data_IF_466886549026
#
_entry.id   IF_466886549026
#
_cell.length_a   1.000
_cell.length_b   1.000
_cell.length_c   1.000
_cell.angle_alpha   90.00
_cell.angle_beta   90.00
_cell.angle_gamma   90.00
#
_symmetry.space_group_name_H-M   'P 1'
#
loop_
_entity.id
_entity.type
_entity.pdbx_description
1 polymer ?
#
# COMPACT_ATOMS: atom_id res chain seq x y z
N UNK A 1 -0.33 6.28 -14.77
CA UNK A 1 0.93 6.38 -13.21
C UNK A 1 0.76 5.23 -13.00
N UNK A 2 2.13 4.82 -12.52
CA UNK A 2 2.69 3.51 -12.08
C UNK A 2 2.77 3.31 -10.60
N UNK A 3 2.75 1.65 -9.90
CA UNK A 3 2.40 1.90 -8.51
C UNK A 3 3.85 0.95 -8.37
N UNK A 4 4.00 1.17 -7.07
CA UNK A 4 5.15 0.29 -6.40
C UNK A 4 4.86 -0.57 -4.99
N UNK A 5 4.65 -1.24 -4.63
CA UNK A 5 4.61 -2.00 -3.27
C UNK A 5 6.07 -2.19 -2.61
N UNK A 6 6.25 -1.89 -1.78
CA UNK A 6 7.50 -2.48 -0.66
C UNK A 6 6.84 -3.10 0.27
N UNK A 7 7.45 -4.26 -0.21
CA UNK A 7 7.47 -5.53 0.42
C UNK A 7 8.70 -6.17 1.15
N UNK A 8 9.31 -5.59 1.23
CA UNK A 8 10.78 -5.79 1.89
C UNK A 8 10.73 -5.83 3.47
N UNK A 9 12.11 -5.80 4.23
CA UNK A 9 11.74 -5.77 5.45
C UNK A 9 11.99 -6.98 6.03
N UNK A 10 12.49 -6.64 7.36
CA UNK A 10 13.21 -8.22 7.80
C UNK A 10 12.01 -8.91 8.75
N UNK A 11 11.18 -8.33 9.65
CA UNK A 11 9.76 -8.67 9.98
C UNK A 11 10.10 -8.62 11.73
N UNK A 12 11.04 -8.46 11.88
CA UNK A 12 11.78 -9.04 12.78
C UNK A 12 10.88 -8.83 14.63
N UNK A 13 9.92 -7.85 14.04
CA UNK A 13 8.70 -7.61 15.07
C UNK A 13 7.59 -8.43 15.13
N UNK A 14 8.10 -9.39 14.62
CA UNK A 14 7.31 -10.75 14.30
C UNK A 14 7.65 -12.05 14.62
N UNK A 15 9.09 -12.07 14.69
CA UNK A 15 9.51 -13.23 15.37
C UNK A 15 8.72 -14.09 16.65
N UNK A 16 8.93 -15.06 16.37
CA UNK A 16 9.05 -16.26 15.22
C UNK A 16 8.42 -16.54 14.12
N UNK A 17 7.26 -15.98 13.59
CA UNK A 17 6.38 -16.17 13.09
C UNK A 17 6.91 -15.95 11.72
N UNK A 18 7.42 -14.87 11.00
CA UNK A 18 8.37 -13.97 10.05
C UNK A 18 9.62 -14.51 9.79
N UNK A 19 10.22 -15.81 10.60
CA UNK A 19 11.30 -16.50 10.39
C UNK A 19 12.04 -17.26 9.19
N UNK A 20 10.78 -17.53 8.90
CA UNK A 20 10.67 -18.35 7.62
C UNK A 20 9.59 -18.37 6.47
N UNK A 21 9.01 -16.89 6.75
CA UNK A 21 7.89 -16.65 5.62
C UNK A 21 7.77 -14.58 5.76
N UNK A 22 7.91 -14.17 4.88
CA UNK A 22 7.94 -13.05 4.70
C UNK A 22 6.54 -12.44 5.18
N UNK A 23 6.72 -11.06 6.16
CA UNK A 23 5.14 -10.74 6.62
C UNK A 23 4.07 -10.42 5.56
N UNK A 24 4.39 -9.91 4.60
CA UNK A 24 3.21 -9.56 3.16
C UNK A 24 2.57 -10.86 2.98
N UNK A 25 3.39 -12.47 2.92
CA UNK A 25 2.77 -13.95 2.55
C UNK A 25 2.03 -14.25 3.99
N UNK A 26 2.13 -13.59 4.82
CA UNK A 26 1.13 -14.47 5.97
C UNK A 26 -0.33 -13.99 6.11
N UNK A 27 -1.21 -15.00 6.32
CA UNK A 27 -2.55 -14.72 6.11
C UNK A 27 -3.08 -13.20 7.16
N UNK A 28 -3.97 -12.80 5.95
CA UNK A 28 -5.09 -12.26 6.94
C UNK A 28 -6.41 -12.27 6.44
N UNK A 29 -6.89 -13.04 7.47
CA UNK A 29 -8.30 -13.51 7.68
C UNK A 29 -8.10 -14.91 6.91
N UNK A 30 -8.59 -14.59 5.42
CA UNK A 30 -8.62 -15.41 4.03
C UNK A 30 -7.86 -15.38 3.01
N UNK A 31 -7.00 -14.35 3.03
CA UNK A 31 -5.92 -14.33 1.95
C UNK A 31 -4.90 -14.02 2.44
N UNK A 32 -3.65 -13.56 1.49
CA UNK A 32 -2.39 -13.27 2.22
C UNK A 32 -2.43 -11.78 2.12
N UNK A 33 -1.76 -11.24 3.28
CA UNK A 33 -1.87 -9.67 3.45
C UNK A 33 -1.42 -8.65 2.31
N UNK A 34 -0.86 -9.19 1.34
CA UNK A 34 -0.17 -8.67 0.13
C UNK A 34 -1.14 -8.18 -0.55
N UNK A 35 -2.41 -8.97 -0.89
CA UNK A 35 -3.64 -8.72 -1.72
C UNK A 35 -4.17 -7.12 -1.59
N UNK A 36 -4.49 -6.97 -0.14
CA UNK A 36 -4.73 -5.56 0.08
C UNK A 36 -4.26 -4.40 -0.18
N UNK A 37 -2.83 -4.09 -0.18
CA UNK A 37 -2.40 -3.04 -0.76
C UNK A 37 -2.53 -3.30 -2.31
N UNK A 38 -2.25 -4.26 -2.68
CA UNK A 38 -2.37 -4.60 -4.23
C UNK A 38 -4.13 -4.39 -4.59
N UNK A 39 -4.84 -4.51 -4.19
CA UNK A 39 -6.35 -4.05 -4.39
C UNK A 39 -6.63 -2.97 -4.14
N UNK A 40 -5.62 -2.03 -3.21
CA UNK A 40 -5.64 -0.18 -3.49
C UNK A 40 -4.93 -0.04 -4.27
N UNK A 41 -3.97 -0.24 -5.18
CA UNK A 41 -3.70 0.39 -6.31
C UNK A 41 -4.37 -0.21 -7.46
N UNK A 42 -4.99 -0.80 -7.64
CA UNK A 42 -6.09 -1.81 -8.61
C UNK A 42 -7.23 -0.64 -8.40
N UNK A 43 -7.77 -0.19 -7.24
CA UNK A 43 -8.31 0.67 -6.94
C UNK A 43 -8.48 2.29 -7.48
N UNK A 44 -7.20 2.08 -7.50
CA UNK A 44 -6.54 3.59 -8.28
C UNK A 44 -6.59 3.42 -9.57
N UNK A 45 -7.26 2.22 -10.68
CA UNK A 45 -6.91 2.08 -11.55
C UNK A 45 -5.20 1.69 -12.09
N UNK A 46 -4.52 1.56 -11.04
CA UNK A 46 -3.20 1.23 -11.69
C UNK A 46 -2.76 -0.03 -12.04
N UNK A 47 -2.14 -0.41 -12.80
CA UNK A 47 -2.31 -1.43 -13.94
C UNK A 47 -0.69 -2.07 -14.15
N UNK A 48 0.22 -1.17 -14.03
CA UNK A 48 1.36 -1.43 -14.21
C UNK A 48 2.06 -1.64 -12.67
N UNK A 49 2.73 -2.49 -11.80
CA UNK A 49 2.92 -2.15 -10.39
C UNK A 49 4.43 -3.05 -10.37
N UNK A 50 5.10 -2.62 -9.66
CA UNK A 50 6.37 -3.15 -8.98
C UNK A 50 6.20 -3.78 -7.70
N UNK A 51 6.69 -4.91 -7.57
CA UNK A 51 6.82 -5.25 -6.11
C UNK A 51 8.12 -5.61 -5.25
N UNK A 52 8.64 -4.68 -5.14
CA UNK A 52 9.80 -4.50 -3.77
C UNK A 52 10.08 -5.39 -3.34
N UNK A 53 10.91 -6.77 -2.88
CA UNK A 53 11.07 -7.97 -1.84
C UNK A 53 12.54 -8.13 -1.82
N UNK A 54 12.48 -8.75 -0.66
CA UNK A 54 13.41 -9.20 -0.21
C UNK A 54 14.32 -9.81 -0.99
N UNK A 55 15.18 -10.49 -1.39
CA UNK A 55 15.99 -11.50 -2.00
C UNK A 55 15.32 -12.84 -1.90
N UNK A 56 14.96 -13.50 -0.69
CA UNK A 56 14.79 -15.19 0.04
C UNK A 56 13.21 -14.97 -0.02
N UNK A 57 12.80 -13.60 -0.12
CA UNK A 57 10.97 -14.17 -0.79
C UNK A 57 10.80 -13.59 -2.01
N UNK A 58 11.62 -13.19 -2.81
CA UNK A 58 11.28 -12.94 -4.03
C UNK A 58 10.37 -13.72 -4.70
N UNK A 59 10.79 -15.30 -4.39
CA UNK A 59 9.77 -16.12 -5.79
C UNK A 59 8.48 -16.82 -5.47
N UNK A 60 8.81 -16.71 -3.60
CA UNK A 60 7.20 -16.94 -3.26
C UNK A 60 6.81 -15.76 -3.71
N UNK A 61 6.81 -14.49 -3.96
CA UNK A 61 5.71 -13.01 -4.45
C UNK A 61 5.80 -13.73 -5.95
N UNK A 62 6.19 -14.04 -6.74
CA UNK A 62 6.00 -14.81 -8.19
C UNK A 62 5.31 -15.62 -8.28
N UNK A 63 5.52 -16.96 -7.10
CA UNK A 63 4.41 -17.68 -7.17
C UNK A 63 3.50 -17.71 -7.21
N UNK A 64 3.19 -16.38 -6.26
CA UNK A 64 1.50 -15.78 -5.61
C UNK A 64 0.75 -15.63 -6.85
N UNK A 65 1.37 -14.36 -7.13
CA UNK A 65 0.84 -12.93 -7.82
C UNK A 65 1.18 -13.32 -9.38
N UNK A 66 2.40 -14.20 -10.01
CA UNK A 66 2.58 -14.29 -11.33
C UNK A 66 2.81 -12.83 -12.03
N UNK A 67 2.47 -12.70 -13.25
CA UNK A 67 3.14 -11.67 -14.02
C UNK A 67 1.72 -10.51 -13.63
N UNK A 68 0.45 -10.90 -13.49
CA UNK A 68 -0.65 -10.23 -13.21
C UNK A 68 -1.35 -9.99 -14.65
N UNK A 69 -1.53 -10.68 -15.76
CA UNK A 69 -1.70 -11.20 -16.93
C UNK A 69 -2.99 -11.30 -16.61
N UNK A 70 -3.84 -12.61 -15.51
CA UNK A 70 -4.36 -13.05 -15.47
C UNK A 70 -5.38 -11.76 -14.43
N UNK A 71 -5.33 -11.08 -14.23
CA UNK A 71 -5.93 -10.13 -14.05
C UNK A 71 -5.75 -8.68 -14.56
N UNK A 72 -5.74 -8.38 -15.71
CA UNK A 72 -5.23 -7.52 -16.90
C UNK A 72 -4.09 -6.20 -16.17
N UNK A 73 -3.29 -6.59 -15.35
CA UNK A 73 -2.38 -6.28 -15.05
C UNK A 73 -1.04 -6.38 -15.62
N UNK A 74 0.18 -5.71 -15.02
CA UNK A 74 1.61 -5.89 -15.44
C UNK A 74 2.34 -5.79 -14.29
N UNK A 75 2.77 -7.22 -13.74
CA UNK A 75 3.42 -7.11 -12.55
C UNK A 75 5.21 -7.31 -13.02
N UNK A 76 6.14 -6.59 -12.31
CA UNK A 76 7.34 -6.76 -12.40
C UNK A 76 7.79 -6.84 -10.74
N UNK A 77 8.86 -7.19 -10.71
CA UNK A 77 9.62 -7.63 -9.64
C UNK A 77 11.50 -7.53 -9.26
N UNK A 78 11.17 -6.44 -8.46
CA UNK A 78 12.54 -6.38 -7.89
C UNK A 78 13.12 -6.50 -6.43
N UNK A 79 14.29 -6.43 -6.17
CA UNK A 79 14.89 -6.37 -4.61
C UNK A 79 15.75 -5.54 -4.11
N UNK A 80 15.42 -5.14 -2.88
CA UNK A 80 15.92 -4.55 -1.84
C UNK A 80 16.43 -5.63 -1.18
N UNK A 81 17.95 -5.42 -1.41
CA UNK A 81 18.48 -6.25 -0.73
C UNK A 81 18.97 -6.17 0.79
N UNK A 82 19.10 -4.85 1.16
CA UNK A 82 18.97 -4.00 2.85
C UNK A 82 17.69 -3.69 3.11
N UNK A 83 17.34 -3.21 4.08
CA UNK A 83 16.00 -2.51 4.34
C UNK A 83 16.76 -1.10 4.50
N UNK A 84 16.80 -0.53 3.81
CA UNK A 84 17.51 1.31 3.78
C UNK A 84 16.55 2.15 4.12
N UNK A 85 15.16 1.51 4.06
CA UNK A 85 14.72 3.25 4.00
C UNK A 85 13.61 2.79 3.29
N UNK A 86 12.28 3.98 3.12
CA UNK A 86 11.35 3.46 2.24
C UNK A 86 11.32 4.02 0.47
N UNK A 87 12.28 5.39 0.93
CA UNK A 87 12.42 6.11 -0.56
C UNK A 87 13.40 5.41 -1.25
N UNK A 88 14.48 4.49 -0.83
CA UNK A 88 15.08 3.53 -1.91
C UNK A 88 14.16 3.16 -2.94
N UNK A 89 13.02 2.89 -2.47
CA UNK A 89 11.95 1.63 -3.65
C UNK A 89 11.19 2.91 -4.92
N UNK A 90 11.92 3.94 -4.90
CA UNK A 90 11.87 4.66 -6.23
C UNK A 90 13.77 5.14 -6.56
N UNK A 91 14.76 4.45 -6.19
CA UNK A 91 15.25 4.47 -6.55
C UNK A 91 15.91 2.86 -7.22
N UNK A 92 15.90 2.02 -6.49
CA UNK A 92 15.19 0.75 -7.24
C UNK A 92 14.46 0.37 -8.38
N UNK A 93 13.34 0.85 -8.27
CA UNK A 93 12.27 1.28 -8.58
C UNK A 93 12.53 2.19 -10.19
N UNK A 94 13.59 2.95 -10.27
CA UNK A 94 13.88 3.91 -11.45
C UNK A 94 13.54 3.88 -12.69
N UNK A 95 14.43 2.58 -13.39
CA UNK A 95 13.79 2.00 -14.63
C UNK A 95 12.62 1.70 -14.75
N UNK A 96 11.71 1.18 -13.47
CA UNK A 96 10.61 0.69 -14.16
C UNK A 96 9.35 2.19 -14.13
N UNK A 97 9.80 3.05 -13.22
CA UNK A 97 8.94 4.30 -13.35
C UNK A 97 9.34 4.81 -14.53
N UNK A 98 10.28 5.26 -14.92
CA UNK A 98 10.43 5.96 -16.14
C UNK A 98 10.39 7.53 -16.04
N UNK A 99 9.72 8.04 -16.64
CA UNK A 99 8.86 9.38 -16.90
C UNK A 99 7.58 9.39 -16.49
N UNK A 100 6.93 8.30 -16.01
CA UNK A 100 5.90 8.11 -14.98
C UNK A 100 5.50 8.67 -13.74
N UNK A 101 4.45 9.40 -13.43
CA UNK A 101 3.69 9.03 -12.22
C UNK A 101 4.15 7.98 -11.15
N UNK A 102 4.20 8.30 -10.30
CA UNK A 102 4.32 7.08 -9.07
C UNK A 102 3.24 7.11 -7.80
N UNK A 103 2.99 5.78 -7.59
CA UNK A 103 2.18 5.65 -6.17
C UNK A 103 3.26 4.52 -5.49
N UNK A 104 3.33 5.18 -4.83
CA UNK A 104 4.10 3.92 -3.31
C UNK A 104 2.93 3.23 -2.47
N UNK A 105 3.03 1.89 -2.09
CA UNK A 105 2.15 1.56 -1.38
C UNK A 105 3.18 0.75 -0.48
N UNK A 106 2.94 0.61 1.30
CA UNK A 106 3.75 -0.40 2.12
C UNK A 106 2.55 -1.28 1.91
N UNK A 107 3.52 -2.42 2.16
CA UNK A 107 2.85 -3.87 1.66
C UNK A 107 2.34 -4.65 2.92
N UNK A 108 2.04 -4.14 4.09
CA UNK A 108 1.33 -4.29 5.04
C UNK A 108 0.34 -3.28 5.55
N UNK A 109 0.08 -2.51 4.73
CA UNK A 109 -0.87 -1.57 5.40
C UNK A 109 -1.93 -2.08 4.78
N UNK A 110 -3.22 -2.12 5.81
CA UNK A 110 -4.67 -2.33 4.94
C UNK A 110 -5.70 -1.32 4.82
N UNK A 111 -6.49 -1.01 3.96
CA UNK A 111 -6.91 0.62 4.16
C UNK A 111 -8.83 -0.20 3.29
N UNK A 112 -9.99 0.44 4.19
CA UNK A 112 -11.05 -0.05 3.59
C UNK A 112 -11.41 0.91 4.51
N UNK A 113 -12.84 1.53 3.09
CA UNK A 113 -13.76 2.72 3.38
C UNK A 113 -14.75 2.90 2.21
N UNK A 114 -15.80 3.51 2.60
CA UNK A 114 -16.78 3.75 1.58
C UNK A 114 -16.04 4.96 0.29
N UNK A 115 -15.78 4.42 -0.65
CA UNK A 115 -15.14 5.87 -1.74
C UNK A 115 -13.52 6.34 -1.22
N UNK A 116 -13.33 5.10 -0.77
CA UNK A 116 -11.78 5.32 -0.41
C UNK A 116 -11.05 5.01 -2.07
N UNK A 117 -11.86 4.35 -3.16
CA UNK A 117 -10.97 4.26 -3.99
C UNK A 117 -11.28 5.87 -4.88
N UNK A 118 -12.40 6.22 -5.15
CA UNK A 118 -12.93 7.53 -5.69
C UNK A 118 -11.41 8.84 -5.24
N UNK A 119 -11.67 9.00 -3.81
CA UNK A 119 -10.33 9.34 -3.09
C UNK A 119 -9.25 9.23 -3.18
N UNK A 120 -8.58 8.51 -3.43
CA UNK A 120 -7.28 8.09 -3.42
C UNK A 120 -6.73 7.95 -5.36
N UNK A 121 -8.32 7.81 -6.24
CA UNK A 121 -8.19 7.90 -8.01
C UNK A 121 -8.21 9.47 -8.31
N UNK A 122 -8.27 10.51 -7.58
CA UNK A 122 -8.31 11.89 -7.33
C UNK A 122 -6.72 12.50 -7.22
N UNK A 123 -5.75 11.57 -6.93
CA UNK A 123 -4.15 12.03 -7.26
C UNK A 123 -3.46 11.17 -8.20
N UNK A 124 -4.52 10.53 -8.58
CA UNK A 124 -2.97 10.24 -10.40
C UNK A 124 -2.78 10.97 -11.01
N UNK A 125 -3.17 12.63 -11.06
CA UNK A 125 -2.81 12.94 -12.14
C UNK A 125 -1.99 14.31 -11.13
N UNK A 126 -1.50 13.97 -9.92
CA UNK A 126 -0.59 14.89 -8.78
C UNK A 126 0.29 15.76 -9.24
N UNK A 127 0.35 16.77 -9.23
CA UNK A 127 1.47 17.89 -9.33
C UNK A 127 2.01 18.21 -8.49
N UNK A 128 3.23 17.54 -8.02
CA UNK A 128 4.18 17.24 -6.70
C UNK A 128 3.79 16.08 -5.95
N UNK A 129 2.95 16.06 -4.78
CA UNK A 129 3.07 14.46 -3.79
C UNK A 129 2.12 14.90 -3.26
N UNK A 130 1.32 13.85 -2.97
CA UNK A 130 0.32 13.60 -1.81
C UNK A 130 0.54 12.65 -0.98
N UNK A 131 -0.06 13.09 -0.04
CA UNK A 131 0.01 11.93 1.45
C UNK A 131 -1.40 12.34 1.92
N UNK A 132 -1.93 11.28 3.05
CA UNK A 132 -2.86 10.93 3.42
C UNK A 132 -2.86 11.29 5.03
N UNK A 133 -3.63 12.08 5.72
CA UNK A 133 -3.72 12.35 6.92
C UNK A 133 -4.52 11.26 7.57
N UNK A 134 -4.36 10.11 8.39
CA UNK A 134 -5.24 9.81 9.39
C UNK A 134 -5.00 9.96 10.87
N UNK A 135 -6.27 10.18 11.78
CA UNK A 135 -6.24 10.40 13.17
C UNK A 135 -6.30 9.56 13.69
N UNK A 136 -5.28 9.43 14.54
CA UNK A 136 -4.66 8.17 15.64
C UNK A 136 -4.54 8.69 17.13
N UNK A 137 -4.81 7.91 17.89
CA UNK A 137 -4.39 8.10 19.57
C UNK A 137 -2.73 7.98 19.60
N UNK A 138 -1.98 7.86 18.61
CA UNK A 138 -0.36 7.33 19.38
C UNK A 138 0.41 7.53 18.29
N UNK A 139 0.44 8.98 17.89
CA UNK A 139 0.74 9.72 16.42
C UNK A 139 2.12 9.54 16.53
N UNK A 140 3.05 9.80 17.60
CA UNK A 140 4.65 9.45 18.29
C UNK A 140 5.18 8.11 17.59
N UNK A 141 4.25 7.06 16.95
CA UNK A 141 4.59 6.00 16.09
C UNK A 141 5.02 5.76 14.47
N UNK A 142 4.27 7.53 14.03
CA UNK A 142 4.00 7.17 12.92
C UNK A 142 5.00 8.96 12.02
N UNK A 143 5.07 8.48 11.41
CA UNK A 143 5.43 10.33 10.21
C UNK A 143 3.52 10.95 10.90
N UNK A 144 4.48 11.77 11.29
CA UNK A 144 2.93 12.90 11.89
C UNK A 144 2.92 14.40 10.74
N UNK A 145 2.32 14.58 10.36
CA UNK A 145 1.25 15.93 9.55
C UNK A 145 0.62 16.98 10.20
N UNK A 146 0.80 18.20 9.84
CA UNK A 146 0.38 19.21 10.57
C UNK A 146 -0.59 20.29 9.41
N UNK A 147 -1.74 20.37 9.05
CA UNK A 147 -2.07 21.51 8.39
C UNK A 147 -2.88 22.40 8.70
N UNK A 148 -3.60 23.34 7.64
CA UNK A 148 -4.22 24.23 8.67
C UNK A 148 -6.16 24.31 7.97
N UNK A 149 -6.93 25.02 8.43
CA UNK A 149 -8.12 24.82 7.56
C UNK A 149 -8.44 24.09 6.17
N UNK A 150 -7.35 24.51 5.22
CA UNK A 150 -7.72 24.12 4.03
C UNK A 150 -6.69 23.60 3.74
N UNK A 151 -6.68 22.29 4.40
CA UNK A 151 -5.88 21.05 4.47
C UNK A 151 -4.11 21.11 3.47
N UNK A 152 -3.64 22.47 3.67
CA UNK A 152 -2.57 22.97 3.51
C UNK A 152 -1.57 22.45 4.61
N UNK A 153 -0.55 21.24 4.15
CA UNK A 153 0.53 21.04 4.69
C UNK A 153 1.16 22.16 5.07
N UNK A 154 1.63 22.22 6.59
CA UNK A 154 2.45 22.86 7.65
C UNK A 154 3.61 22.39 7.98
N UNK A 155 3.95 21.37 8.41
CA UNK A 155 4.95 20.61 9.06
C UNK A 155 4.34 19.17 8.42
N UNK A 156 5.55 18.51 8.75
CA UNK A 156 5.74 16.78 8.79
C UNK A 156 6.79 16.57 9.28
N UNK A 157 6.66 15.74 10.19
CA UNK A 157 8.16 14.95 11.22
C UNK A 157 7.90 13.90 11.30
N UNK A 158 8.88 12.89 11.66
CA UNK A 158 9.09 11.32 11.89
C UNK A 158 8.64 11.09 12.68
N UNK A 159 7.78 10.56 13.58
CA UNK A 159 8.00 9.78 14.56
C UNK A 159 8.24 10.55 15.64
N UNK A 160 7.71 11.71 15.85
CA UNK A 160 8.10 12.85 17.02
C UNK A 160 8.22 12.37 18.03
N UNK A 161 8.97 12.80 19.26
CA UNK A 161 8.80 12.75 20.31
C UNK A 161 7.43 13.62 21.16
N UNK A 162 7.16 14.68 20.71
CA UNK A 162 6.18 15.34 21.19
C UNK A 162 5.78 16.18 19.48
N UNK A 163 4.33 15.08 19.10
CA UNK A 163 3.30 15.73 17.73
C UNK A 163 3.19 16.62 17.94
N UNK A 164 2.62 17.12 16.88
CA UNK A 164 2.09 18.77 16.33
C UNK A 164 0.78 18.65 16.13
N UNK A 165 0.57 17.06 16.04
CA UNK A 165 -1.18 16.76 15.63
C UNK A 165 -1.34 15.60 15.98
N UNK A 166 -2.41 14.91 15.83
CA UNK A 166 -3.18 13.73 16.14
C UNK A 166 -3.40 13.19 14.56
N UNK A 167 -2.96 13.37 13.42
CA UNK A 167 -2.57 12.93 12.00
C UNK A 167 -1.29 12.50 11.91
N UNK A 168 -1.34 10.65 12.02
CA UNK A 168 -0.26 10.11 10.90
C UNK A 168 -0.72 10.03 9.74
N UNK A 169 0.42 9.60 9.21
CA UNK A 169 0.42 9.68 7.47
C UNK A 169 0.45 8.14 7.04
N UNK A 170 -0.60 7.21 6.86
CA UNK A 170 -0.41 6.53 6.45
C UNK A 170 0.84 6.12 5.13
N UNK A 171 1.02 4.27 4.84
CA UNK A 171 2.26 4.06 3.87
C UNK A 171 1.45 3.84 2.60
N UNK A 172 0.81 5.19 2.06
CA UNK A 172 0.28 5.57 0.89
C UNK A 172 0.23 6.95 0.29
N UNK A 173 1.16 6.91 -1.37
CA UNK A 173 1.47 8.08 -1.57
C UNK A 173 1.74 8.52 -2.76
N UNK A 174 1.61 9.45 -3.63
CA UNK A 174 1.68 9.78 -4.96
C UNK A 174 2.53 10.78 -5.05
N UNK A 175 2.97 10.61 -6.00
CA UNK A 175 4.32 11.20 -6.57
C UNK A 175 4.46 11.65 -7.81
N UNK A 176 4.80 12.90 -8.46
CA UNK A 176 4.93 13.13 -10.16
C UNK A 176 6.64 12.34 -9.86
N UNK A 177 7.27 12.37 -11.17
CA UNK A 177 8.39 11.49 -11.56
C UNK A 177 9.57 12.37 -11.23
N UNK A 178 9.45 14.03 -10.59
CA UNK A 178 10.83 14.26 -9.71
C UNK A 178 11.11 13.40 -8.40
N UNK A 179 10.24 12.81 -7.54
CA UNK A 179 10.53 11.87 -6.74
C UNK A 179 11.67 10.96 -6.77
N UNK A 180 12.21 10.36 -8.35
CA UNK A 180 12.93 9.54 -8.35
C UNK A 180 14.78 10.63 -8.26
N UNK A 181 14.33 11.35 -8.61
CA UNK A 181 15.62 12.51 -8.56
C UNK A 181 15.74 12.83 -6.92
N UNK A 182 14.63 12.97 -6.26
CA UNK A 182 14.92 13.63 -4.92
C UNK A 182 14.84 12.75 -3.72
N UNK A 183 14.64 11.16 -4.28
CA UNK A 183 14.90 9.90 -3.41
C UNK A 183 16.19 9.68 -3.72
N UNK A 184 17.24 10.24 -4.72
CA UNK A 184 18.87 9.91 -4.70
C UNK A 184 19.55 10.84 -4.19
N UNK A 185 18.92 11.85 -3.79
CA UNK A 185 19.59 13.20 -3.40
C UNK A 185 19.54 12.70 -1.66
N UNK A 186 18.12 12.74 -0.95
CA UNK A 186 18.02 12.48 0.03
C UNK A 186 19.35 11.93 1.31
N UNK A 187 19.47 12.35 2.04
CA UNK A 187 20.79 11.86 3.09
C UNK A 187 20.05 11.00 4.42
N UNK A 188 20.77 9.59 4.62
CA UNK A 188 20.34 9.01 5.52
C UNK A 188 20.20 9.64 6.85
N UNK A 189 18.60 9.36 7.53
CA UNK A 189 18.40 9.64 9.08
C UNK A 189 19.40 9.37 9.90
N UNK A 190 19.15 10.05 11.30
CA UNK A 190 20.41 9.27 12.41
C UNK A 190 20.03 7.95 12.64
N UNK A 191 18.94 7.03 11.85
CA UNK A 191 18.52 5.87 12.12
C UNK A 191 19.07 4.77 11.21
N UNK A 192 19.59 5.89 9.92
CA UNK A 192 20.50 4.95 9.34
C UNK A 192 19.65 4.82 7.77
N UNK A 193 18.30 5.39 7.81
CA UNK A 193 17.49 5.19 6.98
C UNK A 193 17.11 6.30 5.89
N UNK A 194 17.28 6.11 4.80
CA UNK A 194 16.21 7.04 3.83
C UNK A 194 14.63 6.95 3.59
N UNK A 195 14.72 8.09 4.65
CA UNK A 195 13.14 8.55 5.09
C UNK A 195 12.10 8.72 3.76
N UNK A 196 11.01 8.47 4.13
CA UNK A 196 10.05 8.71 2.87
C UNK A 196 9.26 10.39 3.50
N UNK A 197 9.49 10.77 4.89
CA UNK A 197 9.17 11.44 5.38
C UNK A 197 10.33 13.17 4.92
N UNK A 198 11.38 12.48 4.57
CA UNK A 198 12.64 13.66 3.91
C UNK A 198 11.80 14.18 2.74
N UNK A 199 11.58 13.01 1.45
CA UNK A 199 11.15 13.48 0.25
C UNK A 199 10.09 14.20 0.53
N UNK A 200 8.61 13.98 1.42
CA UNK A 200 7.47 14.59 1.96
C UNK A 200 8.10 15.98 2.39
N UNK A 201 9.23 16.26 2.89
CA UNK A 201 9.53 17.37 3.46
C UNK A 201 10.01 18.42 2.41
N UNK A 202 10.56 17.47 1.39
CA UNK A 202 10.98 18.63 0.12
C UNK A 202 9.93 18.85 -0.59
N UNK A 203 8.96 18.24 -0.80
CA UNK A 203 7.67 18.98 -1.44
C UNK A 203 7.03 19.77 -0.67
N UNK A 204 7.14 19.70 0.62
CA UNK A 204 6.75 20.90 1.33
C UNK A 204 7.03 21.75 1.31
N UNK A 205 8.24 22.11 1.28
CA UNK A 205 9.45 23.46 1.04
C UNK A 205 8.86 23.75 -0.40
N UNK A 206 8.71 23.17 -1.19
CA UNK A 206 8.16 23.33 -2.84
C UNK A 206 6.68 23.99 -2.66
N UNK A 207 6.13 23.52 -1.54
CA UNK A 207 4.29 24.33 -1.53
C UNK A 207 3.52 23.09 -2.52
N UNK A 208 4.21 21.93 -2.88
CA UNK A 208 4.02 21.02 -4.01
C UNK A 208 3.55 19.82 -2.64
N UNK A 209 3.13 19.49 -1.64
CA UNK A 209 2.59 18.48 -0.86
C UNK A 209 0.95 18.61 -0.43
N UNK A 210 0.65 18.36 -1.07
CA UNK A 210 -0.82 17.79 -0.85
C UNK A 210 -1.63 16.99 0.60
N UNK A 211 -2.36 17.26 0.84
CA UNK A 211 -2.94 16.67 1.76
C UNK A 211 -4.48 15.88 1.81
N UNK A 212 -4.96 14.80 1.75
CA UNK A 212 -5.59 13.82 1.84
C UNK A 212 -5.99 13.68 3.51
N UNK A 213 -7.15 14.35 3.62
CA UNK A 213 -7.56 13.81 5.06
C UNK A 213 -8.87 12.43 4.61
N UNK A 214 -8.51 11.58 5.04
CA UNK A 214 -9.33 9.79 5.63
C UNK A 214 -10.38 10.99 6.65
N UNK A 215 -11.86 10.24 6.23
CA UNK A 215 -12.90 10.08 6.66
C UNK A 215 -13.22 9.40 7.34
N UNK A 216 -13.72 9.51 8.49
CA UNK A 216 -14.34 8.50 9.88
C UNK A 216 -14.98 7.24 9.36
N UNK A 217 -15.43 7.55 8.65
CA UNK A 217 -15.50 5.77 7.65
C UNK A 217 -14.69 4.84 7.11
N UNK A 218 -13.31 5.09 7.17
CA UNK A 218 -12.27 4.93 6.66
C UNK A 218 -11.66 4.61 7.60
N UNK A 219 -11.36 2.90 7.23
CA UNK A 219 -10.19 2.32 8.14
C UNK A 219 -8.88 2.06 7.75
N UNK A 220 -7.70 2.25 8.80
CA UNK A 220 -6.09 2.03 7.78
C UNK A 220 -5.68 1.54 9.48
N UNK A 221 -5.63 0.20 9.36
CA UNK A 221 -4.55 -0.61 10.13
C UNK A 221 -3.22 -0.96 9.26
N UNK A 222 -2.07 -0.80 10.17
CA UNK A 222 -1.00 -1.25 10.25
C UNK A 222 -0.82 -2.88 10.81
N UNK A 223 -0.23 -3.53 9.99
CA UNK A 223 0.10 -4.99 10.73
C UNK A 223 1.68 -4.71 11.40
N UNK A 224 2.02 -3.87 12.55
CA UNK A 224 3.67 -4.20 12.32
C UNK A 224 3.62 -5.11 13.98
N UNK A 225 3.04 -5.05 14.44
CA UNK A 225 3.09 -6.12 15.76
C UNK A 225 2.39 -7.81 16.21
N UNK A 226 2.15 -8.25 16.89
CA UNK A 226 1.10 -9.63 17.13
C UNK A 226 -0.53 -8.77 17.06
N UNK A 227 -0.67 -8.02 18.05
CA UNK A 227 -1.59 -7.39 18.02
C UNK A 227 -2.21 -6.62 17.09
N UNK A 228 -1.63 -5.88 16.58
CA UNK A 228 -2.34 -5.26 15.35
C UNK A 228 -2.46 -6.16 14.15
N UNK A 229 -1.91 -7.28 14.06
CA UNK A 229 -1.98 -8.51 12.67
C UNK A 229 -3.67 -9.08 13.45
N UNK A 230 -3.49 -8.99 14.51
CA UNK A 230 -4.46 -10.04 15.36
C UNK A 230 -5.50 -8.98 14.74
N UNK A 231 -5.85 -7.84 15.08
CA UNK A 231 -7.60 -6.73 15.23
C UNK A 231 -7.40 -6.35 13.61
N UNK A 232 -6.25 -6.26 12.94
CA UNK A 232 -6.42 -6.65 11.48
C UNK A 232 -7.25 -7.50 11.06
N UNK A 233 -6.99 -8.66 11.29
CA UNK A 233 -7.50 -9.88 11.06
C UNK A 233 -8.87 -10.13 11.37
N UNK A 234 -8.92 -9.81 12.70
CA UNK A 234 -10.79 -10.05 13.05
C UNK A 234 -11.74 -8.80 12.74
N UNK A 235 -10.69 -7.54 11.91
CA UNK A 235 -11.15 -6.86 11.61
C UNK A 235 -12.44 -6.81 9.87
N UNK A 236 -10.97 -7.63 9.46
CA UNK A 236 -11.47 -8.06 7.93
C UNK A 236 -12.77 -9.07 8.26
N UNK A 237 -12.24 -9.90 9.05
CA UNK A 237 -13.20 -11.32 9.59
C UNK A 237 -14.85 -10.60 9.74
N UNK A 238 -14.83 -9.71 10.39
CA UNK A 238 -16.05 -9.18 10.95
C UNK A 238 -16.78 -8.36 9.88
N UNK A 239 -16.34 -7.41 9.18
CA UNK A 239 -16.79 -6.73 7.80
C UNK A 239 -17.33 -7.91 6.60
N UNK A 240 -16.44 -8.89 6.38
CA UNK A 240 -16.59 -9.68 5.37
C UNK A 240 -18.17 -10.83 5.87
N UNK A 241 -17.73 -11.03 7.09
CA UNK A 241 -19.19 -12.01 7.52
C UNK A 241 -20.15 -10.55 7.53
N UNK A 242 -20.28 -9.78 7.88
CA UNK A 242 -21.48 -8.84 8.42
C UNK A 242 -22.37 -8.49 6.56
N UNK A 243 -21.39 -7.87 6.04
CA UNK A 243 -21.93 -7.38 4.61
C UNK A 243 -21.55 -7.92 3.65
N UNK A 244 -20.96 -9.93 3.59
CA UNK A 244 -21.33 -10.80 2.40
C UNK A 244 -20.37 -9.87 1.21
N UNK A 245 -18.88 -9.22 1.99
CA UNK A 245 -18.26 -9.06 0.64
C UNK A 245 -16.98 -9.22 0.88
N UNK A 246 -16.40 -8.82 0.27
CA UNK A 246 -14.22 -9.43 0.69
C UNK A 246 -13.72 -8.37 0.54
N UNK A 247 -12.68 -7.72 1.43
CA UNK A 247 -11.67 -6.96 1.66
C UNK A 247 -10.70 -7.05 0.73
N UNK A 248 -10.40 -6.56 -0.23
CA UNK A 248 -8.68 -6.57 -0.85
C UNK A 248 -8.73 -7.77 -1.53
N UNK A 249 -9.89 -8.23 -2.64
CA UNK A 249 -10.18 -9.37 -3.25
C UNK A 249 -9.32 -8.67 -4.67
N UNK A 250 -8.95 -8.86 -4.91
CA UNK A 250 -7.93 -8.61 -6.11
C UNK A 250 -8.74 -8.94 -7.58
N UNK A 251 -9.49 -9.68 -7.67
CA UNK A 251 -10.24 -10.52 -8.61
C UNK A 251 -11.22 -9.84 -8.93
N UNK A 252 -11.87 -8.89 -8.25
CA UNK A 252 -13.03 -8.56 -7.49
C UNK A 252 -12.94 -7.40 -8.39
N UNK A 253 -11.49 -6.60 -7.62
CA UNK A 253 -11.26 -5.36 -8.14
C UNK A 253 -11.14 -4.89 -9.64
N UNK A 254 -10.29 -6.09 -10.13
CA UNK A 254 -10.10 -6.41 -11.29
C UNK A 254 -11.55 -6.58 -12.57
N UNK A 255 -11.96 -7.07 -11.97
CA UNK A 255 -13.79 -7.04 -12.97
C UNK A 255 -14.53 -5.92 -12.56
N UNK A 256 -14.90 -5.19 -11.26
CA UNK A 256 -15.58 -4.08 -11.12
C UNK A 256 -14.47 -3.04 -12.07
N UNK A 257 -13.52 -2.95 -12.13
CA UNK A 257 -12.71 -1.87 -12.76
C UNK A 257 -12.58 -2.03 -14.38
N UNK A 258 -13.04 -3.09 -15.15
CA UNK A 258 -13.18 -3.44 -16.47
C UNK A 258 -11.91 -4.36 -16.86
N UNK A 259 -10.77 -4.40 -15.32
CA UNK A 259 -9.28 -4.89 -16.36
C UNK A 259 -9.36 -6.65 -16.77
N UNK A 260 -10.58 -7.05 -16.25
CA UNK A 260 -10.90 -8.46 -17.01
C UNK A 260 -12.70 -8.56 -17.05
N UNK A 261 -12.97 -9.16 -18.24
CA UNK A 261 -14.25 -9.47 -18.18
C UNK A 261 -14.84 -10.54 -17.51
N UNK A 262 -16.28 -11.28 -17.13
CA UNK A 262 -16.65 -11.91 -16.82
C UNK A 262 -17.14 -13.94 -16.99
N UNK A 263 -16.03 -13.51 -18.46
CA UNK A 263 -15.26 -15.04 -18.84
C UNK A 263 -13.75 -15.47 -17.91
N UNK A 264 -13.23 -14.20 -17.64
CA UNK A 264 -12.03 -14.15 -17.53
C UNK A 264 -12.86 -14.30 -15.85
N UNK A 265 -13.05 -14.09 -15.09
CA UNK A 265 -13.27 -13.90 -13.18
C UNK A 265 -13.92 -15.32 -13.32
N UNK A 266 -14.51 -15.99 -14.43
CA UNK A 266 -15.28 -17.23 -14.14
C UNK A 266 -14.27 -18.29 -14.35
N UNK A 267 -13.09 -18.56 -14.93
CA UNK A 267 -11.81 -18.99 -15.31
C UNK A 267 -11.12 -18.65 -14.01
N UNK A 268 -11.07 -18.13 -13.03
CA UNK A 268 -10.28 -17.13 -11.53
C UNK A 268 -11.15 -18.08 -10.86
N UNK A 269 -12.53 -18.26 -10.83
CA UNK A 269 -13.43 -18.30 -9.35
C UNK A 269 -13.49 -20.22 -9.86
N UNK A 270 -12.95 -20.95 -10.84
CA UNK A 270 -13.39 -22.28 -10.93
C UNK A 270 -11.46 -22.63 -10.16
N UNK A 271 -10.72 -21.71 -10.19
CA UNK A 271 -9.39 -22.04 -9.80
C UNK A 271 -9.53 -22.40 -8.45
N UNK A 272 -10.41 -21.67 -7.61
CA UNK A 272 -10.40 -21.92 -5.95
C UNK A 272 -11.72 -21.56 -5.42
N UNK A 273 -12.71 -22.35 -6.45
CA UNK A 273 -13.91 -23.15 -6.21
C UNK A 273 -13.91 -24.54 -4.81
N UNK A 274 -13.31 -24.77 -4.85
CA UNK A 274 -13.07 -25.57 -3.33
C UNK A 274 -13.10 -24.50 -2.25
N UNK A 275 -12.89 -23.33 -2.03
CA UNK A 275 -13.02 -22.52 -0.96
C UNK A 275 -14.10 -21.77 -1.09
N UNK A 276 -13.74 -20.81 0.45
CA UNK A 276 -14.95 -20.17 0.58
C UNK A 276 -14.67 -19.02 -0.21
N UNK A 277 -13.30 -18.31 -0.71
CA UNK A 277 -13.25 -17.33 -1.74
C UNK A 277 -13.30 -17.42 -3.40
N UNK A 278 -13.43 -18.65 -4.01
CA UNK A 278 -13.82 -19.08 -5.10
C UNK A 278 -15.34 -19.06 -5.64
N UNK A 279 -16.18 -19.47 -4.21
CA UNK A 279 -17.20 -19.25 -4.62
C UNK A 279 -18.10 -18.21 -3.97
N UNK A 280 -17.25 -16.98 -3.32
CA UNK A 280 -17.50 -15.67 -3.52
C UNK A 280 -17.64 -15.18 -4.51
N UNK A 281 -16.29 -15.20 -5.63
CA UNK A 281 -16.08 -14.99 -7.13
C UNK A 281 -16.87 -15.30 -8.01
N UNK A 282 -17.41 -16.85 -7.91
CA UNK A 282 -18.57 -16.61 -8.61
C UNK A 282 -19.93 -16.25 -8.50
N UNK A 283 -20.41 -15.71 -7.56
CA UNK A 283 -21.60 -15.19 -6.42
C UNK A 283 -21.64 -14.02 -7.49
N UNK A 284 -20.21 -13.27 -8.14
CA UNK A 284 -20.16 -11.80 -8.53
C UNK A 284 -20.88 -12.07 -10.11
N UNK A 285 -21.05 -13.25 -10.81
CA UNK A 285 -21.48 -13.24 -11.88
C UNK A 285 -22.85 -13.49 -11.84
N UNK A 286 -23.73 -13.76 -10.59
CA UNK A 286 -24.67 -13.82 -11.00
C UNK A 286 -25.64 -12.97 -10.68
#
# INVERSE_FOLDING_TARGET
MKGIILAGGSGTRLFPITKAISKQLMPIYDKPMIYYPLSVLMQADIREILIITTPEDSESFRRLLGDGHDLGCHFEYAVQAVPNGLAQAFVIGEKFVGSDKVALILGDNIFYGTGFGDLIKGFNDVDGAAIFAYKVSDPERYGVVEFDSEYRALSIEEKPLKPKSSYAVPGLYFYDNEVVEIAKNIKPSPRGEFEITDVNRWYLEKQRLHVGVMDRGTAWLDTGTFDSLSDATEFVRVIEKRQDTKIGCIEEVAYRHGFIDAAQLSVLAERYIKSGYGKYLRSLLS
#
